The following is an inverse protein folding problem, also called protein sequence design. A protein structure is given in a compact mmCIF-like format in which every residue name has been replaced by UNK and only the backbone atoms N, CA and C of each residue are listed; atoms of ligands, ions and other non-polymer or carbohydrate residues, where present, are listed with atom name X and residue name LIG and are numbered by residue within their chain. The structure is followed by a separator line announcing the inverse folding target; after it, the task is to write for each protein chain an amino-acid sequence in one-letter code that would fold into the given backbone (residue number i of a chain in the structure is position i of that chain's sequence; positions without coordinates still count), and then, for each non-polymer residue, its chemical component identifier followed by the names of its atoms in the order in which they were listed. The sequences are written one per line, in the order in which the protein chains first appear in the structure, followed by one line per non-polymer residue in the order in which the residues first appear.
data_IF_999025062143
#
_entry.id   IF_999025062143
#
_cell.length_a   1.000
_cell.length_b   1.000
_cell.length_c   1.000
_cell.angle_alpha   90.00
_cell.angle_beta   90.00
_cell.angle_gamma   90.00
#
_symmetry.space_group_name_H-M   'P 1'
#
loop_
_entity.id
_entity.type
_entity.pdbx_description
1 polymer ?
#
# COMPACT_ATOMS: atom_id res chain seq x y z
N UNK A 1 -54.98 18.37 -33.70
CA UNK A 1 -54.35 19.29 -34.21
C UNK A 1 -52.91 18.66 -34.38
N UNK A 2 -52.98 17.74 -35.75
CA UNK A 2 -52.63 18.24 -36.89
C UNK A 2 -51.48 19.41 -36.81
N UNK A 3 -50.45 19.26 -37.55
CA UNK A 3 -50.07 18.49 -38.97
C UNK A 3 -48.62 18.46 -39.09
N UNK A 4 -48.49 17.51 -39.61
CA UNK A 4 -47.35 17.30 -41.21
C UNK A 4 -46.54 18.31 -41.57
N UNK A 5 -45.26 18.28 -41.38
CA UNK A 5 -44.56 17.68 -42.71
C UNK A 5 -43.47 18.49 -43.41
N UNK A 6 -42.57 18.43 -44.21
CA UNK A 6 -42.42 17.63 -45.33
C UNK A 6 -40.86 17.61 -45.84
N UNK A 7 -40.16 16.77 -45.62
CA UNK A 7 -40.00 15.99 -47.10
C UNK A 7 -38.72 16.61 -47.81
N UNK A 8 -37.47 15.94 -48.39
CA UNK A 8 -36.49 16.00 -49.21
C UNK A 8 -35.33 15.18 -49.23
N UNK A 9 -35.13 13.72 -49.41
CA UNK A 9 -34.91 13.36 -50.60
C UNK A 9 -33.10 13.29 -50.90
N UNK A 10 -32.32 12.01 -50.80
CA UNK A 10 -30.96 12.12 -51.84
C UNK A 10 -30.81 10.41 -51.78
N UNK A 11 -31.59 10.08 -53.32
CA UNK A 11 -31.48 8.53 -53.84
C UNK A 11 -30.33 8.15 -53.81
N UNK A 12 -29.17 6.92 -53.27
CA UNK A 12 -27.93 6.25 -53.52
C UNK A 12 -28.46 4.68 -53.87
N UNK A 13 -28.11 4.17 -55.04
CA UNK A 13 -28.26 3.29 -55.77
C UNK A 13 -28.35 1.74 -55.40
N UNK A 14 -29.23 1.21 -55.85
CA UNK A 14 -29.48 -0.30 -55.68
C UNK A 14 -29.05 -1.42 -56.65
N UNK A 15 -27.75 -1.36 -56.08
CA UNK A 15 -26.74 -2.33 -56.64
C UNK A 15 -27.36 -3.68 -56.33
N UNK A 16 -27.92 -4.49 -57.49
CA UNK A 16 -28.31 -5.97 -57.91
C UNK A 16 -26.61 -6.45 -58.39
N UNK A 17 -26.50 -7.05 -57.11
CA UNK A 17 -24.94 -8.08 -57.51
C UNK A 17 -25.71 -9.61 -57.29
N UNK A 18 -25.60 -10.34 -58.47
CA UNK A 18 -26.07 -11.67 -58.15
C UNK A 18 -25.22 -12.76 -56.91
N UNK A 19 -25.52 -13.85 -56.32
CA UNK A 19 -24.80 -14.63 -55.77
C UNK A 19 -23.30 -14.36 -54.85
N UNK A 20 -23.36 -15.01 -53.95
CA UNK A 20 -22.98 -15.85 -52.91
C UNK A 20 -23.08 -15.73 -51.05
N UNK A 21 -23.64 -16.79 -51.00
CA UNK A 21 -23.56 -17.06 -49.79
C UNK A 21 -22.13 -16.95 -49.23
N UNK A 22 -22.08 -15.72 -48.62
CA UNK A 22 -20.80 -15.68 -47.36
C UNK A 22 -21.23 -15.44 -46.39
N UNK A 23 -21.02 -16.58 -45.35
CA UNK A 23 -21.02 -17.01 -43.78
C UNK A 23 -20.80 -15.69 -43.36
N UNK A 24 -21.51 -15.33 -42.08
CA UNK A 24 -21.52 -14.47 -40.78
C UNK A 24 -19.91 -15.84 -40.70
N UNK A 25 -18.71 -15.20 -40.39
CA UNK A 25 -18.07 -15.83 -39.18
C UNK A 25 -18.84 -16.20 -37.98
N UNK A 26 -18.45 -17.26 -37.82
CA UNK A 26 -19.17 -17.48 -36.12
C UNK A 26 -18.40 -16.58 -35.48
N UNK A 27 -19.40 -16.19 -34.60
CA UNK A 27 -19.33 -15.23 -33.82
C UNK A 27 -18.24 -16.38 -32.30
N UNK A 28 -16.78 -16.48 -32.24
CA UNK A 28 -16.11 -17.04 -31.71
C UNK A 28 -16.43 -16.84 -29.82
N UNK A 29 -17.69 -17.33 -29.29
CA UNK A 29 -18.18 -17.38 -28.18
C UNK A 29 -16.87 -17.68 -27.61
N UNK A 30 -16.04 -18.72 -27.63
CA UNK A 30 -15.08 -19.07 -26.95
C UNK A 30 -14.27 -18.12 -26.80
N UNK A 31 -13.37 -17.34 -27.46
CA UNK A 31 -12.65 -16.03 -27.62
C UNK A 31 -13.20 -14.82 -26.83
N UNK A 32 -14.89 -14.71 -26.99
CA UNK A 32 -15.22 -13.62 -25.88
C UNK A 32 -15.30 -13.92 -24.19
N UNK A 33 -15.57 -15.62 -24.18
CA UNK A 33 -15.60 -15.90 -22.75
C UNK A 33 -14.57 -16.34 -22.58
N UNK A 34 -13.32 -16.44 -23.09
CA UNK A 34 -11.51 -16.75 -22.76
C UNK A 34 -11.16 -14.74 -22.08
N UNK A 35 -11.43 -14.10 -23.55
CA UNK A 35 -11.46 -12.40 -22.81
C UNK A 35 -11.96 -11.85 -22.03
N UNK A 36 -13.20 -12.50 -21.50
CA UNK A 36 -13.95 -12.34 -20.59
C UNK A 36 -13.02 -12.98 -19.24
N UNK A 37 -13.02 -14.20 -18.86
CA UNK A 37 -12.22 -14.88 -17.91
C UNK A 37 -11.32 -14.19 -17.49
N UNK A 38 -10.42 -13.66 -18.39
CA UNK A 38 -9.05 -12.94 -18.86
C UNK A 38 -8.83 -11.11 -17.85
N UNK A 39 -10.22 -11.24 -18.44
CA UNK A 39 -10.58 -9.35 -18.10
C UNK A 39 -10.81 -9.56 -16.25
N UNK A 40 -11.84 -10.62 -15.73
CA UNK A 40 -11.82 -10.84 -14.40
C UNK A 40 -10.82 -11.07 -13.98
N UNK A 41 -9.99 -12.22 -14.36
CA UNK A 41 -8.63 -12.63 -13.59
C UNK A 41 -7.82 -11.23 -13.16
N UNK A 42 -7.96 -10.18 -14.63
CA UNK A 42 -7.02 -8.79 -14.24
C UNK A 42 -7.63 -8.33 -13.04
N UNK A 43 -8.83 -8.43 -13.16
CA UNK A 43 -9.96 -7.28 -11.83
C UNK A 43 -9.52 -7.96 -10.92
N UNK A 44 -9.20 -9.22 -10.71
CA UNK A 44 -9.70 -10.22 -9.13
C UNK A 44 -8.03 -9.50 -8.87
N UNK A 45 -6.86 -9.53 -9.50
CA UNK A 45 -5.60 -9.41 -9.74
C UNK A 45 -5.55 -8.35 -9.03
N UNK A 46 -5.79 -7.26 -9.32
CA UNK A 46 -6.18 -5.81 -9.35
C UNK A 46 -6.49 -5.76 -8.00
N UNK A 47 -7.67 -6.16 -7.83
CA UNK A 47 -8.53 -5.67 -6.54
C UNK A 47 -8.22 -6.33 -4.72
N UNK A 48 -6.75 -7.39 -5.11
CA UNK A 48 -6.07 -8.58 -4.43
C UNK A 48 -4.77 -7.43 -4.26
N UNK A 49 -4.14 -6.79 -5.11
CA UNK A 49 -3.40 -5.55 -5.55
C UNK A 49 -3.71 -4.34 -4.32
N UNK A 50 -4.61 -4.17 -4.42
CA UNK A 50 -5.38 -2.71 -4.06
C UNK A 50 -5.58 -2.95 -2.35
N UNK A 51 -5.95 -4.33 -1.93
CA UNK A 51 -5.99 -4.94 -0.50
C UNK A 51 -4.92 -5.22 -0.19
N UNK A 52 -4.04 -5.52 -0.39
CA UNK A 52 -2.81 -5.66 0.11
C UNK A 52 -1.52 -4.36 0.20
N UNK A 53 -1.76 -3.46 -0.66
CA UNK A 53 -1.70 -1.93 -0.67
C UNK A 53 -2.30 -1.36 0.52
N UNK A 54 -3.41 -1.70 0.50
CA UNK A 54 -4.31 -0.65 1.74
C UNK A 54 -3.53 -1.49 3.11
N UNK A 55 -3.41 -2.86 3.49
CA UNK A 55 -2.83 -3.67 4.26
C UNK A 55 -1.71 -2.98 4.56
N UNK A 56 -0.66 -3.06 4.25
CA UNK A 56 0.37 -2.32 4.03
C UNK A 56 -0.13 -0.99 4.98
N UNK A 57 -0.60 -0.28 4.13
CA UNK A 57 -0.75 1.17 4.27
C UNK A 57 -0.95 1.66 5.91
N UNK A 58 -1.72 0.69 5.92
CA UNK A 58 -2.93 0.22 7.35
C UNK A 58 -1.73 0.23 8.39
N UNK A 59 -1.10 -1.08 7.80
CA UNK A 59 -0.22 -1.67 8.83
C UNK A 59 1.09 -0.36 9.11
N UNK A 60 1.47 0.12 8.36
CA UNK A 60 2.50 1.65 8.48
C UNK A 60 2.04 2.74 9.41
N UNK A 61 0.98 2.58 9.16
CA UNK A 61 0.42 4.02 9.70
C UNK A 61 -0.16 3.73 11.25
N UNK A 62 -0.34 2.38 11.12
CA UNK A 62 -0.44 1.88 12.91
C UNK A 62 0.75 1.81 13.54
N UNK A 63 1.96 1.15 12.78
CA UNK A 63 3.14 1.42 13.28
C UNK A 63 3.80 2.31 13.86
N UNK A 64 3.91 3.36 12.79
CA UNK A 64 3.62 4.60 13.49
C UNK A 64 2.84 5.75 14.34
N UNK A 65 1.70 5.47 14.70
CA UNK A 65 0.79 5.61 15.91
C UNK A 65 1.55 5.29 17.21
N UNK A 66 2.14 3.75 17.23
CA UNK A 66 2.56 3.30 18.08
C UNK A 66 3.94 4.01 18.56
N UNK A 67 4.94 4.40 17.22
CA UNK A 67 5.93 4.83 17.72
C UNK A 67 5.83 6.04 18.46
N UNK A 68 5.00 7.25 17.83
CA UNK A 68 4.62 8.22 17.83
C UNK A 68 4.51 8.29 19.82
N UNK A 69 3.98 7.58 20.01
CA UNK A 69 3.07 7.35 21.35
C UNK A 69 4.66 6.70 22.15
N UNK A 70 5.31 5.99 21.88
CA UNK A 70 6.45 4.98 22.58
C UNK A 70 7.34 6.09 22.65
N UNK A 71 7.32 6.96 21.98
CA UNK A 71 8.62 8.08 21.97
C UNK A 71 8.28 9.51 22.91
N UNK A 72 6.89 9.65 23.31
CA UNK A 72 6.42 10.58 24.57
C UNK A 72 6.23 9.49 25.68
N UNK A 73 5.73 8.61 26.19
CA UNK A 73 5.97 7.11 26.86
C UNK A 73 7.53 6.95 27.75
N UNK A 74 7.05 7.68 29.21
CA UNK A 74 8.45 7.34 29.21
C UNK A 74 8.84 6.10 30.43
N UNK A 75 8.06 5.99 31.68
CA UNK A 75 8.06 5.09 32.37
C UNK A 75 6.60 4.56 32.51
N UNK A 76 6.47 3.16 32.53
CA UNK A 76 7.42 2.20 32.87
C UNK A 76 7.83 1.05 31.80
N UNK A 77 7.16 1.87 30.51
CA UNK A 77 7.60 1.27 28.92
C UNK A 77 8.95 1.11 28.63
N UNK A 78 10.05 1.96 28.54
CA UNK A 78 11.26 2.05 28.58
C UNK A 78 12.42 2.24 29.82
N UNK A 79 12.50 0.61 29.98
CA UNK A 79 13.04 0.42 31.68
C UNK A 79 14.50 0.40 30.73
N UNK A 80 15.49 1.21 32.07
CA UNK A 80 17.32 1.40 31.95
C UNK A 80 17.90 -0.02 32.60
N UNK A 81 18.52 -0.81 30.97
CA UNK A 81 18.95 -1.71 31.39
C UNK A 81 20.37 -1.84 32.65
N UNK A 82 20.53 -2.47 33.58
CA UNK A 82 21.68 -2.14 34.70
C UNK A 82 22.55 -2.59 34.42
N UNK A 83 22.69 -3.56 32.93
CA UNK A 83 24.21 -3.75 32.54
C UNK A 83 24.87 -2.96 31.57
N UNK A 84 24.03 -2.40 31.11
CA UNK A 84 24.69 -1.40 30.05
C UNK A 84 23.95 0.21 30.01
N UNK A 85 23.29 0.36 30.79
CA UNK A 85 23.03 1.20 30.70
C UNK A 85 21.57 1.92 29.53
N UNK A 86 21.33 1.32 28.95
CA UNK A 86 20.78 1.66 27.52
C UNK A 86 19.25 1.09 28.36
N UNK A 87 18.64 2.08 27.32
CA UNK A 87 17.11 1.80 27.69
C UNK A 87 16.31 0.91 26.94
N UNK A 88 15.67 0.00 27.14
CA UNK A 88 15.15 -1.33 26.71
C UNK A 88 13.10 -1.21 26.64
N UNK A 89 12.92 -1.66 26.12
CA UNK A 89 11.49 -1.65 26.53
C UNK A 89 11.29 -3.24 26.78
N UNK A 90 10.00 -2.64 27.92
CA UNK A 90 9.21 -3.74 28.77
C UNK A 90 8.34 -4.35 28.03
N UNK A 91 7.98 -5.76 27.81
CA UNK A 91 6.94 -6.09 26.77
C UNK A 91 6.00 -6.44 27.28
N UNK A 92 5.80 -6.40 28.53
CA UNK A 92 4.59 -6.66 29.49
C UNK A 92 3.71 -5.28 29.05
N UNK A 93 4.80 -4.42 29.75
CA UNK A 93 4.17 -2.88 29.14
C UNK A 93 3.53 -2.78 28.59
N UNK A 94 4.47 -2.81 27.55
CA UNK A 94 4.12 -2.67 25.45
C UNK A 94 2.98 -3.32 24.99
N UNK A 95 3.00 -4.54 25.75
CA UNK A 95 2.09 -5.38 25.69
C UNK A 95 0.63 -4.75 25.65
N UNK A 96 0.19 -4.29 26.74
CA UNK A 96 -0.74 -3.87 27.56
C UNK A 96 -1.08 -2.34 26.66
N UNK A 97 -0.45 -1.73 26.35
CA UNK A 97 -0.70 -0.20 25.65
C UNK A 97 -0.55 -0.17 24.73
N UNK A 98 -0.24 -1.78 23.56
CA UNK A 98 -0.59 -1.71 22.31
C UNK A 98 -1.20 -3.29 22.38
N UNK A 99 -2.28 -3.32 22.69
CA UNK A 99 -2.65 -5.26 22.13
C UNK A 99 -2.51 -5.32 21.01
N UNK A 100 -1.68 -5.82 20.65
CA UNK A 100 -2.15 -6.85 19.15
C UNK A 100 -2.44 -8.26 18.85
N UNK A 101 -3.59 -8.62 17.96
CA UNK A 101 -4.03 -9.72 17.48
C UNK A 101 -2.41 -10.33 16.93
N UNK A 102 -1.78 -10.87 18.03
CA UNK A 102 -1.03 -11.64 17.56
C UNK A 102 0.08 -12.23 16.22
N UNK A 103 0.51 -10.75 15.54
CA UNK A 103 0.93 -10.62 14.46
C UNK A 103 2.78 -11.20 14.07
N UNK A 104 3.07 -11.34 15.93
CA UNK A 104 4.87 -11.66 16.08
C UNK A 104 4.99 -12.83 16.83
N UNK A 105 4.23 -13.83 16.62
CA UNK A 105 4.10 -15.40 17.47
C UNK A 105 5.19 -15.96 16.79
N UNK A 106 6.01 -15.97 15.81
CA UNK A 106 6.65 -17.14 15.39
C UNK A 106 7.60 -17.41 16.93
N UNK A 107 7.91 -18.74 16.74
CA UNK A 107 8.45 -19.37 17.81
C UNK A 107 9.85 -19.11 18.29
N UNK A 108 10.61 -18.42 16.98
CA UNK A 108 11.82 -17.83 17.00
C UNK A 108 12.13 -16.16 17.53
N UNK A 109 10.97 -15.54 17.37
CA UNK A 109 11.20 -14.33 17.16
C UNK A 109 11.72 -13.91 18.55
N UNK A 110 13.13 -12.74 17.72
CA UNK A 110 13.54 -12.29 19.98
C UNK A 110 12.79 -10.87 19.35
N UNK A 111 13.04 -9.89 20.79
CA UNK A 111 12.17 -8.36 20.34
C UNK A 111 13.72 -8.13 21.10
N UNK A 112 13.67 -6.79 20.55
CA UNK A 112 15.18 -5.87 20.52
C UNK A 112 14.78 -4.80 20.71
N UNK A 113 14.88 -3.41 21.58
CA UNK A 113 14.88 -2.10 21.21
C UNK A 113 15.98 -1.54 22.14
N UNK A 114 16.16 -0.58 21.48
CA UNK A 114 17.20 0.35 22.20
C UNK A 114 16.54 1.93 22.15
N UNK A 115 16.78 3.26 22.98
CA UNK A 115 16.56 4.48 22.75
C UNK A 115 17.45 5.56 23.11
N UNK A 116 17.90 6.38 22.22
CA UNK A 116 18.85 7.33 22.60
C UNK A 116 18.18 8.34 22.27
N UNK A 117 19.13 9.41 22.76
CA UNK A 117 18.48 10.88 22.56
C UNK A 117 19.72 12.02 22.80
N UNK A 118 19.35 13.17 21.73
CA UNK A 118 20.56 14.17 21.86
C UNK A 118 20.33 15.22 21.04
N UNK A 119 21.20 16.56 21.05
CA UNK A 119 21.51 17.99 20.51
C UNK A 119 21.91 17.06 19.40
N UNK A 120 21.51 17.62 18.09
CA UNK A 120 21.75 17.95 16.70
C UNK A 120 21.84 19.00 16.16
N UNK A 121 23.10 19.36 15.79
CA UNK A 121 23.48 20.78 15.34
C UNK A 121 23.72 20.78 13.70
N UNK A 122 22.66 20.74 13.10
CA UNK A 122 21.67 20.59 11.44
C UNK A 122 21.08 21.16 11.72
N UNK A 123 20.19 21.52 10.44
CA UNK A 123 19.20 21.64 9.92
C UNK A 123 17.82 20.58 10.27
N UNK A 124 16.70 20.58 10.26
CA UNK A 124 15.96 19.72 10.37
C UNK A 124 15.58 18.98 9.04
N UNK A 125 15.24 19.47 7.90
CA UNK A 125 15.30 18.97 7.27
C UNK A 125 16.17 18.47 6.16
N UNK A 126 17.56 18.98 6.66
CA UNK A 126 19.14 17.59 6.43
C UNK A 126 19.07 16.41 7.21
N UNK A 127 18.59 16.19 8.55
CA UNK A 127 18.10 15.21 8.71
C UNK A 127 17.51 14.35 8.69
N UNK A 128 16.14 15.12 8.20
CA UNK A 128 14.98 14.20 7.84
C UNK A 128 15.67 13.31 6.50
N UNK A 129 16.30 14.06 5.64
CA UNK A 129 17.17 13.51 4.45
C UNK A 129 17.49 12.59 4.75
N UNK A 130 18.66 12.63 5.64
CA UNK A 130 19.37 11.36 6.33
C UNK A 130 18.63 9.90 6.75
N UNK A 131 17.19 10.23 7.54
CA UNK A 131 16.29 9.31 8.09
C UNK A 131 15.94 8.46 6.82
N UNK A 132 15.35 9.40 5.50
CA UNK A 132 14.54 8.75 4.55
C UNK A 132 15.53 7.95 3.67
N UNK A 133 16.96 8.28 3.58
CA UNK A 133 18.05 7.96 2.70
C UNK A 133 18.62 6.80 3.27
N UNK A 134 18.13 5.61 3.06
CA UNK A 134 18.93 3.95 3.65
C UNK A 134 20.19 3.81 3.23
N UNK A 135 20.79 4.20 2.51
CA UNK A 135 22.48 3.66 2.37
C UNK A 135 23.38 5.15 3.66
N UNK A 136 22.84 6.18 3.35
CA UNK A 136 22.93 7.63 4.33
C UNK A 136 23.05 7.36 5.57
N UNK A 137 21.70 6.34 5.70
CA UNK A 137 21.62 5.99 8.00
C UNK A 137 22.40 5.00 7.99
N UNK A 138 22.63 3.89 7.18
CA UNK A 138 23.53 2.84 7.52
C UNK A 138 24.89 3.50 7.73
N UNK A 139 25.44 4.61 7.26
CA UNK A 139 26.72 5.18 7.37
C UNK A 139 26.37 6.32 8.46
N UNK A 140 26.01 6.90 8.68
CA UNK A 140 25.63 7.91 9.84
C UNK A 140 25.71 7.44 11.40
N UNK A 141 27.00 7.85 11.32
CA UNK A 141 26.40 8.17 13.04
C UNK A 141 26.25 10.11 13.21
N UNK A 142 25.01 9.62 13.23
CA UNK A 142 24.35 11.28 13.63
C UNK A 142 25.47 12.23 14.50
N UNK A 143 25.44 13.37 14.63
CA UNK A 143 26.27 14.32 15.24
C UNK A 143 25.73 14.61 16.41
N UNK A 144 25.75 13.51 17.44
CA UNK A 144 25.12 14.31 18.55
C UNK A 144 25.56 14.05 19.38
N UNK A 145 25.45 15.56 19.67
CA UNK A 145 26.20 16.44 21.27
C UNK A 145 25.50 15.45 22.19
N UNK A 146 26.58 14.79 22.88
CA UNK A 146 26.33 14.33 24.22
C UNK A 146 26.78 15.23 25.69
#
# INVERSE_FOLDING_TARGET
MESLGIGSSLSVPRKHFFGQRTGCPPLDTEQILRSSLNIASQFQLRELQEMEKSIIIGTAAAAMDELVRLLKIKEPVWIKSPTDGRYLINRNSHDMLFPKANYFKASSARIESSKDSGVVAMATTNLIEMLLDSVKSDTCRFPITR
#
